data_IF_471200763678
#
_entry.id   IF_471200763678
#
_cell.length_a   1.000
_cell.length_b   1.000
_cell.length_c   1.000
_cell.angle_alpha   90.00
_cell.angle_beta   90.00
_cell.angle_gamma   90.00
#
_symmetry.space_group_name_H-M   'P 1'
#
loop_
_entity.id
_entity.type
_entity.pdbx_description
1 polymer ?
#
# COMPACT_ATOMS: atom_id res chain seq x y z
N UNK A 1 40.60 -30.55 54.04
CA UNK A 1 40.00 -31.31 53.22
C UNK A 1 38.32 -30.51 53.25
N UNK A 2 38.18 -30.23 51.85
CA UNK A 2 36.86 -29.96 52.00
C UNK A 2 36.85 -30.07 50.15
N UNK A 3 36.42 -30.74 49.51
CA UNK A 3 35.77 -31.08 48.01
C UNK A 3 34.56 -30.82 47.55
N UNK A 4 34.21 -29.65 46.82
CA UNK A 4 33.38 -29.34 45.93
C UNK A 4 33.42 -27.84 45.38
N UNK A 5 34.21 -27.80 44.34
CA UNK A 5 34.26 -27.19 43.23
C UNK A 5 33.56 -27.86 42.07
N UNK A 6 32.49 -28.30 41.41
CA UNK A 6 32.24 -28.38 39.92
C UNK A 6 31.35 -27.79 39.78
N UNK A 7 32.01 -27.26 38.35
CA UNK A 7 31.01 -26.27 37.70
C UNK A 7 29.91 -26.82 37.02
N UNK A 8 29.26 -25.82 37.08
CA UNK A 8 27.64 -26.06 36.33
C UNK A 8 27.56 -26.16 35.07
N UNK A 9 27.62 -27.07 34.64
CA UNK A 9 27.15 -27.00 32.74
C UNK A 9 26.62 -26.12 32.92
N UNK A 10 26.45 -25.26 31.62
CA UNK A 10 25.21 -24.60 31.57
C UNK A 10 24.99 -25.47 29.99
N UNK A 11 23.49 -25.75 30.07
CA UNK A 11 22.46 -26.41 29.00
C UNK A 11 22.41 -25.37 28.19
N UNK A 12 22.85 -25.73 27.17
CA UNK A 12 22.72 -24.87 25.41
C UNK A 12 21.16 -24.79 25.54
N UNK A 13 20.11 -23.93 25.23
CA UNK A 13 19.24 -23.74 24.73
C UNK A 13 19.00 -24.87 22.86
N UNK A 14 17.82 -25.39 23.24
CA UNK A 14 17.65 -26.16 21.33
C UNK A 14 17.58 -25.05 20.37
N UNK A 15 18.56 -25.51 19.59
CA UNK A 15 18.45 -24.74 18.29
C UNK A 15 17.00 -24.69 17.71
N UNK A 16 16.13 -23.57 17.67
CA UNK A 16 15.09 -23.74 17.28
C UNK A 16 14.90 -23.10 15.75
N UNK A 17 14.51 -24.10 15.28
CA UNK A 17 14.60 -24.16 13.46
C UNK A 17 13.67 -22.97 13.25
N UNK A 18 14.52 -21.86 12.81
CA UNK A 18 13.72 -20.95 11.87
C UNK A 18 12.70 -21.40 11.03
N UNK A 19 12.12 -21.61 10.72
CA UNK A 19 10.81 -22.48 9.70
C UNK A 19 11.05 -20.95 8.30
N UNK A 20 11.53 -21.11 7.47
CA UNK A 20 11.66 -20.17 6.03
C UNK A 20 10.00 -19.34 5.83
N UNK A 21 10.16 -18.00 6.38
CA UNK A 21 9.16 -17.51 5.97
C UNK A 21 9.37 -16.65 4.42
N UNK A 22 9.52 -17.87 3.83
CA UNK A 22 9.26 -17.93 1.67
C UNK A 22 8.20 -18.41 1.89
N UNK A 23 7.01 -18.03 1.87
CA UNK A 23 5.81 -17.94 0.84
C UNK A 23 5.70 -16.99 0.10
N UNK A 24 6.38 -17.25 -1.25
CA UNK A 24 5.88 -16.86 -2.26
C UNK A 24 4.69 -16.54 -2.64
N UNK A 25 3.67 -15.57 -2.26
CA UNK A 25 2.38 -15.49 -2.07
C UNK A 25 2.18 -14.99 -4.02
N UNK A 26 2.11 -16.26 -4.85
CA UNK A 26 1.35 -15.64 -5.97
C UNK A 26 0.25 -14.86 -5.48
N UNK A 27 0.11 -13.70 -5.67
CA UNK A 27 -0.86 -13.01 -5.76
C UNK A 27 -1.62 -12.93 -7.21
N UNK A 28 -2.25 -13.95 -7.03
CA UNK A 28 -3.34 -14.25 -8.30
C UNK A 28 -4.58 -12.70 -8.14
N UNK A 29 -4.30 -12.61 -9.17
CA UNK A 29 -5.17 -11.07 -9.72
C UNK A 29 -6.59 -11.55 -9.22
N UNK A 30 -6.93 -10.62 -8.39
CA UNK A 30 -8.69 -10.52 -8.10
C UNK A 30 -9.43 -10.43 -9.15
N UNK A 31 -10.43 -11.49 -9.47
CA UNK A 31 -11.21 -11.03 -10.70
C UNK A 31 -11.97 -10.08 -10.37
N UNK A 32 -12.16 -9.24 -11.34
CA UNK A 32 -13.16 -7.82 -10.98
C UNK A 32 -14.50 -7.93 -10.42
N UNK A 33 -14.86 -7.62 -9.43
CA UNK A 33 -16.58 -8.19 -8.67
C UNK A 33 -15.76 -8.90 -7.24
N UNK A 34 -14.76 -9.30 -7.45
CA UNK A 34 -14.98 -9.72 -5.81
C UNK A 34 -14.50 -9.34 -4.65
N UNK A 35 -14.79 -8.91 -3.91
CA UNK A 35 -14.75 -8.84 -2.01
C UNK A 35 -13.20 -8.80 -2.07
N UNK A 36 -12.26 -7.31 -1.77
CA UNK A 36 -10.73 -7.71 -0.88
C UNK A 36 -11.15 -8.15 0.11
N UNK A 37 -10.39 -9.57 0.80
CA UNK A 37 -10.82 -9.53 2.43
C UNK A 37 -9.57 -9.08 2.91
N UNK A 38 -9.56 -9.94 4.21
CA UNK A 38 -8.59 -9.02 5.11
C UNK A 38 -7.49 -9.79 4.71
N UNK A 39 -6.26 -9.64 5.29
CA UNK A 39 -5.27 -10.49 4.66
C UNK A 39 -4.76 -9.61 2.72
N UNK A 40 -5.37 -9.07 2.04
CA UNK A 40 -4.94 -8.46 0.90
C UNK A 40 -3.84 -7.26 1.05
N UNK A 41 -3.47 -6.73 0.31
CA UNK A 41 -2.95 -5.50 0.40
C UNK A 41 -3.59 -4.33 0.07
N UNK A 42 -3.66 -3.03 -0.01
CA UNK A 42 -4.45 -1.70 -0.01
C UNK A 42 -3.14 -1.56 -0.48
N UNK A 43 -2.66 -0.66 -1.69
CA UNK A 43 -1.93 0.43 -2.26
C UNK A 43 -2.31 1.76 -2.16
N UNK A 44 -1.67 2.88 -1.89
CA UNK A 44 -1.89 4.13 -1.79
C UNK A 44 -0.69 5.06 -2.40
N UNK A 45 -1.07 5.81 -3.16
CA UNK A 45 -0.91 6.83 -3.86
C UNK A 45 -0.90 8.15 -3.11
N UNK A 46 0.52 8.60 -2.87
CA UNK A 46 0.43 9.63 -1.70
C UNK A 46 0.36 9.50 -0.27
N UNK A 47 1.50 10.13 0.77
CA UNK A 47 2.23 9.90 1.55
C UNK A 47 1.63 10.93 2.96
N UNK A 48 0.77 11.94 2.47
CA UNK A 48 0.26 12.54 3.95
C UNK A 48 -0.51 12.48 4.50
N UNK A 49 -1.00 13.45 5.47
CA UNK A 49 -1.77 12.74 6.74
C UNK A 49 -3.04 11.93 6.46
N UNK A 50 -3.74 12.17 5.46
CA UNK A 50 -4.68 11.39 4.53
C UNK A 50 -4.63 10.24 4.46
N UNK A 51 -3.52 9.90 4.14
CA UNK A 51 -2.57 8.30 3.50
C UNK A 51 -2.47 7.49 4.82
N UNK A 52 -2.64 8.23 6.07
CA UNK A 52 -2.05 8.21 7.31
C UNK A 52 -2.97 7.55 7.92
N UNK A 53 -3.76 7.71 7.97
CA UNK A 53 -5.51 7.45 8.20
C UNK A 53 -5.80 6.96 8.01
N UNK A 54 -5.85 6.34 6.45
CA UNK A 54 -6.12 5.30 5.66
C UNK A 54 -5.43 3.94 5.93
N UNK A 55 -3.94 4.07 6.04
CA UNK A 55 -3.15 2.96 6.68
C UNK A 55 -3.26 2.77 7.92
N UNK A 56 -3.37 3.33 8.98
CA UNK A 56 -4.04 2.94 9.84
C UNK A 56 -5.60 2.44 10.09
N UNK A 57 -6.44 2.85 9.39
CA UNK A 57 -7.67 2.11 9.40
C UNK A 57 -7.90 0.39 8.59
N UNK A 58 -6.83 0.89 7.38
CA UNK A 58 -7.08 -0.44 6.67
C UNK A 58 -6.22 -1.18 8.01
N UNK A 59 -4.89 -1.53 8.13
CA UNK A 59 -4.26 -2.30 9.23
C UNK A 59 -5.34 -2.36 10.34
N UNK A 60 -6.12 -1.50 10.94
CA UNK A 60 -7.01 -1.80 12.37
C UNK A 60 -7.88 -3.05 11.52
N UNK A 61 -8.47 -2.96 10.55
CA UNK A 61 -9.36 -4.02 9.75
C UNK A 61 -8.66 -5.30 9.14
N UNK A 62 -7.00 -5.68 9.19
CA UNK A 62 -6.42 -6.54 9.04
C UNK A 62 -6.10 -6.72 7.85
N UNK A 63 -5.69 -5.71 7.15
CA UNK A 63 -5.17 -5.48 5.43
C UNK A 63 -3.78 -4.99 5.71
N UNK A 64 -3.06 -5.26 4.94
CA UNK A 64 -1.76 -5.06 4.62
C UNK A 64 -1.80 -3.18 4.04
N UNK A 65 -0.56 -2.48 3.69
CA UNK A 65 -0.54 -1.77 3.03
C UNK A 65 0.96 -1.64 2.33
N UNK A 66 0.41 -0.69 1.65
CA UNK A 66 1.83 -0.55 0.76
C UNK A 66 1.33 1.86 0.07
N UNK A 67 2.35 2.10 0.31
CA UNK A 67 2.40 3.62 -0.17
C UNK A 67 3.45 3.89 -1.17
N UNK A 68 3.18 4.36 -1.77
CA UNK A 68 4.15 5.02 -3.07
C UNK A 68 3.95 6.64 -2.86
N UNK A 69 5.38 7.58 -2.39
CA UNK A 69 5.36 8.40 -2.17
C UNK A 69 6.74 9.22 -1.98
N UNK A 70 7.04 9.50 -2.72
CA UNK A 70 8.79 9.89 -2.54
C UNK A 70 9.54 10.86 -1.97
N UNK A 71 8.57 10.83 -0.42
CA UNK A 71 9.06 11.30 0.78
C UNK A 71 9.58 10.40 1.56
N UNK A 72 11.11 9.89 1.89
CA UNK A 72 11.50 9.16 3.15
C UNK A 72 11.03 9.09 4.54
N UNK A 73 9.81 10.54 5.24
CA UNK A 73 9.30 10.61 6.23
C UNK A 73 8.10 11.10 6.04
N UNK A 74 7.26 10.91 4.90
CA UNK A 74 5.99 10.90 4.47
C UNK A 74 5.07 10.17 6.32
N UNK A 75 4.25 10.93 6.42
CA UNK A 75 3.61 10.55 7.28
C UNK A 75 3.13 9.21 7.03
N UNK A 76 1.99 8.58 6.02
CA UNK A 76 1.66 7.39 5.60
C UNK A 76 2.76 6.55 5.15
N UNK A 77 4.07 6.62 5.02
CA UNK A 77 5.36 5.60 4.23
C UNK A 77 5.74 5.23 5.45
N UNK A 78 5.67 6.13 6.32
CA UNK A 78 5.92 5.34 8.18
C UNK A 78 5.59 4.21 9.03
N UNK A 79 4.56 4.43 8.45
CA UNK A 79 3.33 3.56 9.17
C UNK A 79 3.13 2.88 8.44
N UNK A 80 3.17 2.33 7.11
CA UNK A 80 2.78 1.62 6.07
C UNK A 80 3.65 0.17 6.37
N UNK A 81 3.33 -0.90 5.82
CA UNK A 81 3.97 -2.13 5.78
C UNK A 81 5.05 -2.44 4.05
N UNK A 82 4.96 -0.97 3.57
CA UNK A 82 5.72 -1.41 2.23
C UNK A 82 5.20 0.09 2.16
N UNK A 83 6.74 0.89 2.02
CA UNK A 83 7.11 2.49 1.46
C UNK A 83 7.89 2.34 0.63
N UNK A 84 7.50 2.80 -0.81
CA UNK A 84 8.52 2.94 -2.48
C UNK A 84 8.29 4.36 -2.22
N UNK A 85 9.59 4.57 -1.84
CA UNK A 85 9.88 6.00 -2.00
C UNK A 85 10.56 6.64 -3.72
N UNK A 86 9.31 6.87 -4.26
CA UNK A 86 9.50 7.27 -5.77
C UNK A 86 8.60 8.18 -6.20
N UNK A 87 8.47 9.14 -7.01
CA UNK A 87 7.57 9.99 -7.73
C UNK A 87 6.67 9.47 -8.63
N UNK A 88 5.32 10.02 -8.18
CA UNK A 88 4.37 9.51 -8.97
C UNK A 88 4.12 8.90 -10.26
N UNK A 89 5.24 9.38 -11.13
CA UNK A 89 5.53 9.25 -12.64
C UNK A 89 6.96 7.85 -12.75
N UNK A 90 7.17 7.60 -11.76
CA UNK A 90 8.45 6.66 -11.83
C UNK A 90 7.73 4.83 -12.22
N UNK A 91 7.99 4.55 -13.57
CA UNK A 91 7.16 3.69 -14.25
C UNK A 91 7.76 2.37 -13.17
N UNK A 92 9.13 2.37 -12.74
CA UNK A 92 9.46 0.43 -11.79
C UNK A 92 8.75 1.14 -10.71
N UNK A 93 8.71 2.26 -9.83
CA UNK A 93 7.47 2.29 -8.58
C UNK A 93 6.01 2.02 -8.64
N UNK A 94 5.53 2.58 -10.15
CA UNK A 94 4.46 2.30 -10.26
C UNK A 94 3.89 0.60 -10.58
N UNK A 95 5.01 0.25 -11.09
CA UNK A 95 5.19 -1.33 -11.31
C UNK A 95 5.06 -2.58 -10.09
N UNK A 96 5.81 -1.23 -8.82
CA UNK A 96 5.89 -2.31 -7.57
C UNK A 96 5.05 -2.17 -6.70
N UNK A 97 4.48 -0.38 -7.06
CA UNK A 97 2.93 -0.72 -6.64
C UNK A 97 2.11 -1.60 -6.23
N UNK A 98 2.02 -2.04 -8.07
CA UNK A 98 1.00 -2.88 -8.55
C UNK A 98 1.32 -4.48 -8.45
N UNK A 99 2.65 -4.62 -7.98
CA UNK A 99 2.98 -6.01 -7.69
C UNK A 99 2.54 -6.30 -6.41
N UNK A 100 2.69 -5.34 -5.24
CA UNK A 100 2.78 -5.35 -3.90
C UNK A 100 0.90 -5.58 -3.80
N UNK A 101 -0.22 -4.97 -4.64
CA UNK A 101 -1.02 -4.16 -3.82
C UNK A 101 -2.23 -5.45 -4.48
N UNK A 102 -3.32 -5.41 -3.91
CA UNK A 102 -4.88 -6.12 -4.56
C UNK A 102 -5.36 -5.51 -4.90
N UNK A 103 -5.70 -3.79 -4.64
CA UNK A 103 -6.05 -2.98 -5.03
C UNK A 103 -5.34 -1.28 -4.65
N UNK A 104 -5.82 -0.35 -5.71
CA UNK A 104 -4.37 1.15 -5.57
C UNK A 104 -5.96 2.10 -5.15
N UNK A 105 -5.79 3.33 -4.07
CA UNK A 105 -6.24 3.98 -3.66
C UNK A 105 -5.42 5.00 -4.04
N UNK A 106 -5.99 6.53 -4.06
CA UNK A 106 -5.11 7.96 -3.69
C UNK A 106 -5.71 8.80 -2.99
N UNK A 107 -4.93 9.65 -1.55
CA UNK A 107 -5.45 10.25 -1.02
C UNK A 107 -6.05 11.62 -1.16
N UNK A 108 -5.70 12.29 -2.60
CA UNK A 108 -5.59 13.64 -2.80
C UNK A 108 -5.85 13.29 -4.24
N UNK A 109 -6.01 14.53 -5.18
CA UNK A 109 -6.52 14.63 -6.14
C UNK A 109 -5.35 14.89 -7.39
N UNK A 110 -4.29 15.03 -6.31
CA UNK A 110 -3.02 16.00 -7.12
C UNK A 110 -2.03 14.85 -7.86
N UNK A 111 -2.79 13.67 -7.51
CA UNK A 111 -1.83 12.13 -8.46
C UNK A 111 -1.84 12.57 -9.93
N UNK A 112 -1.33 11.92 -10.32
CA UNK A 112 -1.44 12.02 -11.84
C UNK A 112 -2.29 10.95 -12.30
N UNK A 113 -3.47 11.58 -13.29
CA UNK A 113 -4.35 10.60 -13.81
C UNK A 113 -3.81 9.78 -14.24
N UNK A 114 -2.72 10.30 -15.15
CA UNK A 114 -1.95 8.84 -15.86
C UNK A 114 -1.18 8.27 -15.12
N UNK A 115 -1.01 7.76 -13.71
CA UNK A 115 0.00 7.01 -12.98
C UNK A 115 -1.66 6.32 -12.69
N UNK A 116 -2.60 6.83 -12.54
CA UNK A 116 -4.10 6.34 -11.94
C UNK A 116 -4.50 5.11 -13.32
N UNK A 117 -3.90 5.40 -14.02
CA UNK A 117 -4.70 4.66 -15.73
C UNK A 117 -3.53 4.04 -15.51
N UNK A 118 -2.35 3.82 -15.61
CA UNK A 118 -1.03 2.79 -15.70
C UNK A 118 -1.27 1.67 -14.51
N UNK A 119 -1.73 1.73 -13.44
CA UNK A 119 -2.22 1.26 -12.41
C UNK A 119 -3.03 0.32 -12.70
N UNK A 120 -4.27 1.03 -12.93
CA UNK A 120 -5.62 0.19 -13.58
C UNK A 120 -5.71 -0.47 -14.69
N UNK A 121 -4.40 -0.53 -15.64
CA UNK A 121 -4.29 -1.35 -16.74
C UNK A 121 -3.55 -3.20 -15.71
N UNK A 122 -3.29 -2.94 -14.66
CA UNK A 122 -2.74 -4.05 -14.06
C UNK A 122 -3.40 -4.06 -12.60
N UNK A 123 -4.40 -3.42 -11.72
CA UNK A 123 -4.46 -3.77 -10.47
C UNK A 123 -5.92 -2.63 -10.63
N UNK A 124 -6.93 -3.06 -9.34
CA UNK A 124 -8.10 -2.37 -9.34
C UNK A 124 -7.83 -1.17 -9.20
N UNK A 125 -8.71 -0.38 -9.44
CA UNK A 125 -7.51 1.32 -8.79
C UNK A 125 -9.31 2.13 -8.65
N UNK A 126 -9.07 2.87 -7.90
CA UNK A 126 -10.66 3.76 -6.96
C UNK A 126 -9.57 4.78 -6.36
N UNK A 127 -10.51 6.05 -6.74
CA UNK A 127 -11.43 6.57 -7.84
C UNK A 127 -10.87 6.30 -8.79
N UNK A 128 -11.60 6.41 -10.11
CA UNK A 128 -10.46 6.37 -11.63
C UNK A 128 -10.04 7.38 -12.12
N UNK A 129 -9.33 6.58 -12.68
CA UNK A 129 -8.59 7.56 -12.94
C UNK A 129 -9.34 9.15 -14.37
N UNK A 130 -10.35 8.22 -15.15
CA UNK A 130 -10.95 9.76 -15.95
C UNK A 130 -11.61 10.61 -14.81
N UNK A 131 -12.00 10.21 -13.36
CA UNK A 131 -13.20 10.88 -12.40
C UNK A 131 -11.76 12.10 -11.65
N UNK A 132 -10.62 11.55 -11.31
CA UNK A 132 -9.39 12.27 -11.01
C UNK A 132 -9.06 13.51 -11.93
N UNK A 133 -8.75 12.74 -13.27
CA UNK A 133 -8.82 13.96 -14.01
C UNK A 133 -10.18 15.12 -14.58
N UNK A 134 -10.92 14.68 -14.18
CA UNK A 134 -12.08 15.94 -13.85
C UNK A 134 -11.92 16.55 -12.59
N UNK A 135 -11.07 16.15 -12.19
CA UNK A 135 -11.25 17.03 -10.63
C UNK A 135 -10.41 17.79 -10.45
N UNK A 136 -9.40 17.56 -11.28
CA UNK A 136 -7.60 18.37 -11.75
C UNK A 136 -7.75 19.38 -12.56
N UNK A 137 -9.03 19.77 -13.22
CA UNK A 137 -9.30 20.64 -14.20
C UNK A 137 -10.53 21.22 -13.63
N UNK A 138 -10.22 22.60 -13.03
CA UNK A 138 -11.79 23.12 -12.88
C UNK A 138 -12.81 23.62 -13.66
N UNK A 139 -12.24 23.94 -14.76
CA UNK A 139 -12.82 23.93 -15.85
C UNK A 139 -14.19 22.86 -16.15
N UNK A 140 -13.06 21.44 -16.24
CA UNK A 140 -13.88 20.24 -16.33
C UNK A 140 -15.14 20.00 -15.21
N UNK A 141 -14.74 20.30 -14.08
CA UNK A 141 -15.06 19.69 -13.11
C UNK A 141 -16.49 20.45 -12.96
N UNK A 142 -16.33 21.79 -13.76
CA UNK A 142 -17.47 22.58 -13.28
C UNK A 142 -18.77 22.36 -14.32
N UNK A 143 -17.69 22.11 -16.00
CA UNK A 143 -18.87 21.79 -17.13
C UNK A 143 -19.43 19.92 -16.69
N UNK A 144 -18.37 19.00 -15.81
CA UNK A 144 -19.36 18.05 -15.18
C UNK A 144 -20.41 18.08 -14.37
N UNK A 145 -20.43 18.92 -13.12
CA UNK A 145 -21.44 19.62 -12.47
C UNK A 145 -22.44 20.20 -12.71
N UNK A 146 -22.66 20.79 -14.28
CA UNK A 146 -23.61 21.45 -14.74
C UNK A 146 -23.95 20.07 -15.66
N UNK A 147 -23.49 19.44 -16.01
CA UNK A 147 -24.26 18.42 -16.86
C UNK A 147 -24.81 17.51 -16.52
N UNK A 148 -24.35 16.96 -14.94
CA UNK A 148 -25.10 16.47 -13.81
C UNK A 148 -26.07 17.23 -13.39
N UNK A 149 -26.58 18.54 -13.80
CA UNK A 149 -27.65 19.01 -13.00
C UNK A 149 -27.48 20.06 -12.16
N UNK A 150 -26.22 19.99 -11.37
CA UNK A 150 -25.74 20.69 -10.21
C UNK A 150 -25.64 22.24 -10.38
N UNK A 151 -25.75 23.04 -9.87
CA UNK A 151 -26.05 24.40 -10.36
C UNK A 151 -24.24 24.83 -9.91
#
# INVERSE_FOLDING_TARGET
MNDSDKPLSAARPPEGAQAPLGGSATHAVASAGAPLLPGSTLGVLGGGQLGRMFVHQAQAMGYFTAVLDADPTSPAGLVSHHHIQTGYEDAAGLAELARLSDAVTTEFENVPAAALATLAALRPVSPAASAVAVAQDRAQEKAHFVACGVP
#
